data_IF_444279901088
#
_entry.id   IF_444279901088
#
_cell.length_a   1.000
_cell.length_b   1.000
_cell.length_c   1.000
_cell.angle_alpha   90.00
_cell.angle_beta   90.00
_cell.angle_gamma   90.00
#
_symmetry.space_group_name_H-M   'P 1'
#
loop_
_entity.id
_entity.type
_entity.pdbx_description
1 polymer ?
#
# COMPACT_ATOMS: atom_id res chain seq x y z
N UNK A 1 -3.79 20.77 -14.27
CA UNK A 1 -3.95 19.37 -13.52
C UNK A 1 -3.86 19.96 -12.08
N UNK A 2 -4.58 19.59 -11.04
CA UNK A 2 -4.38 19.66 -9.73
C UNK A 2 -4.27 18.62 -9.21
N UNK A 3 -3.42 18.78 -8.22
CA UNK A 3 -2.66 17.38 -7.74
C UNK A 3 -2.90 17.43 -6.37
N UNK A 4 -3.14 16.29 -5.51
CA UNK A 4 -3.62 16.21 -4.39
C UNK A 4 -2.12 16.31 -3.63
N UNK A 5 -2.59 17.04 -2.21
CA UNK A 5 -1.27 17.17 -1.80
C UNK A 5 -2.07 16.75 -0.18
N UNK A 6 -1.26 16.08 0.09
CA UNK A 6 -1.01 15.10 1.53
C UNK A 6 0.01 15.22 2.69
N UNK A 7 -0.52 16.24 3.25
CA UNK A 7 0.47 16.95 4.73
C UNK A 7 0.27 15.03 5.60
N UNK A 8 1.53 15.66 6.48
CA UNK A 8 2.02 14.27 7.32
C UNK A 8 1.12 14.59 7.84
N UNK A 9 0.87 15.29 8.01
CA UNK A 9 -0.32 15.37 9.51
C UNK A 9 -1.82 14.81 8.82
N UNK A 10 -1.79 15.05 7.63
CA UNK A 10 -3.24 14.25 7.38
C UNK A 10 -3.02 12.99 7.06
N UNK A 11 -2.13 12.56 6.65
CA UNK A 11 -1.34 11.04 6.30
C UNK A 11 -2.04 10.44 8.06
N UNK A 12 -0.98 11.25 8.87
CA UNK A 12 -1.51 10.74 10.66
C UNK A 12 -2.67 10.78 11.26
N UNK A 13 -3.68 11.13 10.88
CA UNK A 13 -4.74 11.46 11.05
C UNK A 13 -5.44 10.29 10.69
N UNK A 14 -5.36 10.61 9.07
CA UNK A 14 -6.30 9.08 8.08
C UNK A 14 -5.98 8.45 8.99
N UNK A 15 -4.45 7.68 9.15
CA UNK A 15 -4.13 6.31 10.09
C UNK A 15 -4.71 6.18 11.28
N UNK A 16 -4.72 7.32 11.83
CA UNK A 16 -5.19 6.98 12.98
C UNK A 16 -6.85 6.69 13.20
N UNK A 17 -7.55 7.19 12.07
CA UNK A 17 -8.94 7.43 12.03
C UNK A 17 -9.10 5.63 11.87
N UNK A 18 -8.44 5.28 10.85
CA UNK A 18 -8.94 4.20 10.25
C UNK A 18 -8.35 2.95 11.65
N UNK A 19 -7.31 3.08 12.57
CA UNK A 19 -7.02 2.77 13.47
C UNK A 19 -7.85 2.81 14.68
N UNK A 20 -8.76 3.39 15.09
CA UNK A 20 -9.69 3.89 15.75
C UNK A 20 -10.83 3.20 15.66
N UNK A 21 -11.33 3.42 14.13
CA UNK A 21 -12.30 2.68 13.97
C UNK A 21 -12.53 0.82 13.69
N UNK A 22 -11.21 0.48 13.07
CA UNK A 22 -11.10 -0.60 13.19
C UNK A 22 -9.79 -1.35 13.92
N UNK A 23 -9.94 -2.20 15.42
CA UNK A 23 -9.05 -2.08 16.17
C UNK A 23 -9.16 -3.40 16.10
N UNK A 24 -9.59 -4.03 15.03
CA UNK A 24 -9.13 -5.53 15.11
C UNK A 24 -8.19 -5.91 14.57
N UNK A 25 -7.63 -6.83 14.40
CA UNK A 25 -6.26 -7.40 14.01
C UNK A 25 -6.89 -7.56 12.48
N UNK A 26 -7.65 -7.55 11.88
CA UNK A 26 -8.00 -8.01 10.39
C UNK A 26 -8.32 -6.94 9.71
N UNK A 27 -7.57 -5.69 10.11
CA UNK A 27 -7.99 -4.52 9.95
C UNK A 27 -6.38 -3.41 9.62
N UNK A 28 -5.76 -4.59 10.12
CA UNK A 28 -4.22 -4.04 10.18
C UNK A 28 -3.50 -4.38 8.71
N UNK A 29 -3.87 -5.13 8.06
CA UNK A 29 -3.89 -5.10 6.40
C UNK A 29 -4.42 -4.14 5.59
N UNK A 30 -5.61 -3.30 6.03
CA UNK A 30 -6.44 -2.51 5.39
C UNK A 30 -5.51 -0.94 5.60
N UNK A 31 -5.14 -0.78 6.93
CA UNK A 31 -4.44 0.12 7.60
C UNK A 31 -3.04 0.61 6.83
N UNK A 32 -2.29 -0.96 6.58
CA UNK A 32 -0.96 -1.07 6.24
C UNK A 32 -1.15 -0.64 4.69
N UNK A 33 -1.83 -0.81 4.08
CA UNK A 33 -2.46 -0.72 2.95
C UNK A 33 -2.58 0.68 2.22
N UNK A 34 -3.12 1.27 3.00
CA UNK A 34 -3.42 2.96 3.01
C UNK A 34 -2.16 3.71 3.46
N UNK A 35 -1.38 3.20 4.59
CA UNK A 35 -0.21 3.82 4.55
C UNK A 35 0.89 3.64 3.37
N UNK A 36 0.54 2.77 3.06
CA UNK A 36 1.76 2.57 1.76
C UNK A 36 1.39 2.91 0.73
N UNK A 37 -0.22 3.04 0.55
CA UNK A 37 -0.05 3.83 -0.80
C UNK A 37 -0.42 5.86 -1.09
N UNK A 38 -0.36 5.95 0.30
CA UNK A 38 -0.09 7.56 0.46
C UNK A 38 1.53 7.78 0.80
N UNK A 39 1.68 7.17 1.58
CA UNK A 39 3.66 6.95 1.46
C UNK A 39 4.17 6.77 0.04
N UNK A 40 3.76 5.70 -0.56
CA UNK A 40 4.16 5.95 -2.27
C UNK A 40 4.03 7.25 -3.07
N UNK A 41 2.82 7.60 -2.73
CA UNK A 41 2.47 8.76 -3.96
C UNK A 41 3.17 9.95 -3.04
N UNK A 42 3.39 10.03 -2.16
CA UNK A 42 4.09 11.62 -1.51
C UNK A 42 5.12 11.52 -2.27
N UNK A 43 5.95 10.30 -1.89
CA UNK A 43 7.24 10.07 -2.80
C UNK A 43 7.61 9.97 -3.93
N UNK A 44 6.52 9.88 -4.57
CA UNK A 44 6.16 9.82 -6.45
C UNK A 44 6.33 11.00 -6.65
N UNK A 45 5.36 12.02 -5.64
CA UNK A 45 4.69 13.31 -6.16
C UNK A 45 5.96 14.50 -5.97
N UNK A 46 7.14 14.11 -4.80
CA UNK A 46 8.03 14.54 -4.31
C UNK A 46 9.34 14.36 -5.77
N UNK A 47 9.87 13.33 -5.94
CA UNK A 47 10.74 12.90 -6.90
C UNK A 47 10.41 13.92 -8.57
N UNK A 48 11.47 14.12 -8.95
CA UNK A 48 11.84 14.12 -10.14
C UNK A 48 11.81 13.08 -11.24
N UNK A 49 11.64 13.74 -12.50
CA UNK A 49 11.53 12.77 -13.15
C UNK A 49 12.76 12.20 -13.86
N UNK A 50 13.79 12.92 -13.63
CA UNK A 50 15.33 12.10 -14.24
C UNK A 50 16.04 12.02 -12.61
N UNK A 51 15.39 12.10 -11.36
CA UNK A 51 16.00 11.85 -10.14
C UNK A 51 16.32 10.09 -10.05
N UNK A 52 17.50 10.13 -10.00
CA UNK A 52 18.06 8.86 -9.04
C UNK A 52 18.29 8.92 -7.95
N UNK A 53 17.86 8.07 -7.27
CA UNK A 53 18.04 7.23 -5.90
C UNK A 53 19.07 5.98 -5.24
N UNK A 54 19.34 6.57 -4.40
CA UNK A 54 20.61 5.89 -3.69
C UNK A 54 20.04 3.92 -4.11
N UNK A 55 21.33 2.92 -4.17
CA UNK A 55 21.04 1.42 -4.89
C UNK A 55 20.28 0.99 -3.53
N UNK A 56 20.24 1.48 -2.18
CA UNK A 56 19.50 1.00 -1.15
C UNK A 56 17.69 1.11 -1.24
N UNK A 57 17.90 2.55 -1.84
CA UNK A 57 16.17 3.08 -1.89
C UNK A 57 15.82 2.35 -3.04
N UNK A 58 16.37 2.25 -3.89
CA UNK A 58 15.71 1.56 -4.98
C UNK A 58 15.74 -0.08 -4.94
N UNK A 59 16.65 -0.62 -3.73
CA UNK A 59 15.86 -2.20 -3.59
C UNK A 59 14.93 -1.93 -2.76
N UNK A 60 14.86 -0.92 -1.59
CA UNK A 60 13.82 -1.22 -0.96
C UNK A 60 11.99 -0.91 -1.42
N UNK A 61 11.99 -0.24 -2.72
CA UNK A 61 11.16 0.29 -3.31
C UNK A 61 10.86 -0.63 -4.25
N UNK A 62 11.70 -1.68 -4.74
CA UNK A 62 11.52 -2.70 -5.85
C UNK A 62 11.03 -3.61 -5.03
N UNK A 63 11.69 -3.84 -3.47
CA UNK A 63 11.00 -5.28 -3.06
C UNK A 63 9.59 -4.97 -2.18
N UNK A 64 9.26 -3.24 -2.13
CA UNK A 64 7.89 -3.02 -1.59
C UNK A 64 6.75 -3.32 -2.77
N UNK A 65 7.26 -2.91 -4.32
CA UNK A 65 6.61 -3.26 -4.96
C UNK A 65 6.08 -4.55 -5.67
N UNK A 66 7.22 -5.37 -5.60
CA UNK A 66 7.20 -6.58 -5.64
C UNK A 66 6.10 -7.79 -4.82
N UNK A 67 6.22 -6.97 -2.57
CA UNK A 67 5.70 -7.72 -2.05
C UNK A 67 3.90 -7.29 -2.38
N UNK A 68 3.86 -6.18 -2.54
CA UNK A 68 2.27 -5.70 -2.54
C UNK A 68 1.37 -6.20 -3.54
N UNK A 69 2.48 -6.06 -4.91
CA UNK A 69 1.83 -6.62 -6.11
C UNK A 69 1.75 -7.87 -6.46
N UNK A 70 2.17 -8.91 -5.42
CA UNK A 70 2.16 -9.92 -5.21
C UNK A 70 0.93 -10.45 -3.99
N UNK A 71 0.96 -9.84 -3.22
CA UNK A 71 -0.17 -9.79 -2.90
C UNK A 71 -1.81 -9.44 -3.07
N UNK A 72 -1.46 -8.40 -3.89
CA UNK A 72 -2.52 -8.01 -4.80
C UNK A 72 -2.91 -9.41 -5.88
N UNK A 73 -2.10 -9.55 -6.63
CA UNK A 73 -2.54 -11.13 -7.39
C UNK A 73 -3.09 -11.91 -6.73
N UNK A 74 -2.93 -12.35 -5.58
CA UNK A 74 -3.14 -13.72 -4.58
C UNK A 74 -4.33 -13.12 -4.18
N UNK A 75 -4.46 -11.81 -3.75
CA UNK A 75 -5.83 -11.77 -3.43
C UNK A 75 -6.99 -12.17 -4.22
N UNK A 76 -6.76 -11.09 -5.71
CA UNK A 76 -7.71 -10.93 -6.48
C UNK A 76 -7.96 -12.35 -6.91
N UNK A 77 -7.32 -12.92 -7.17
CA UNK A 77 -7.21 -14.73 -7.12
C UNK A 77 -8.27 -15.34 -6.90
N UNK A 78 -7.95 -15.14 -5.31
CA UNK A 78 -9.05 -15.64 -4.12
C UNK A 78 -10.54 -15.09 -4.17
N UNK A 79 -10.47 -13.55 -5.03
CA UNK A 79 -11.89 -13.26 -4.43
C UNK A 79 -12.78 -13.86 -6.27
N UNK A 80 -11.90 -14.10 -7.37
CA UNK A 80 -12.51 -13.99 -8.70
C UNK A 80 -12.48 -15.39 -8.81
N UNK A 81 -12.19 -16.20 -7.92
CA UNK A 81 -12.36 -17.71 -8.24
C UNK A 81 -13.15 -18.38 -7.17
N UNK A 82 -14.07 -18.81 -8.21
CA UNK A 82 -15.78 -19.19 -7.18
C UNK A 82 -14.80 -20.49 -7.09
N UNK A 83 -14.25 -21.35 -7.44
CA UNK A 83 -14.50 -22.82 -6.72
C UNK A 83 -13.06 -22.45 -5.57
N UNK A 84 -12.78 -21.55 -5.26
CA UNK A 84 -11.81 -21.15 -4.14
C UNK A 84 -12.52 -21.28 -3.11
N UNK A 85 -13.47 -21.44 -3.03
CA UNK A 85 -14.35 -21.14 -1.82
C UNK A 85 -13.82 -22.35 -0.58
N UNK A 86 -14.14 -22.58 0.27
CA UNK A 86 -13.65 -23.72 1.13
C UNK A 86 -12.21 -24.18 0.63
N UNK A 87 -11.86 -23.86 -0.28
CA UNK A 87 -10.21 -24.05 -0.72
C UNK A 87 -9.42 -23.33 -0.53
N UNK A 88 -7.92 -23.96 0.44
CA UNK A 88 -6.93 -22.87 -0.06
C UNK A 88 -6.08 -23.41 -0.14
N UNK A 89 -5.52 -23.01 -1.41
CA UNK A 89 -4.63 -23.88 -2.27
C UNK A 89 -3.79 -23.08 -2.47
N UNK A 90 -3.16 -22.54 -1.56
CA UNK A 90 -2.08 -21.50 -1.76
C UNK A 90 -0.30 -22.53 -0.94
#
# INVERSE_FOLDING_TARGET
>A
MSKIIITEEQLTKMVKILKEEHEEGSYMAKQQLFTIAVTAYKMWEAMEENEELEDWMNSKIAQAEQSVTSAFKSYMYEKLDPRHEGETNY
#
